data_IF_569410291007
#
_entry.id   IF_569410291007
#
_cell.length_a   1.000
_cell.length_b   1.000
_cell.length_c   1.000
_cell.angle_alpha   90.00
_cell.angle_beta   90.00
_cell.angle_gamma   90.00
#
_symmetry.space_group_name_H-M   'P 1'
#
loop_
_entity.id
_entity.type
_entity.pdbx_description
1 polymer ?
#
# COMPACT_ATOMS: atom_id res chain seq x y z
N UNK A 1 12.09 0.70 2.08
CA UNK A 1 11.25 -0.67 0.75
C UNK A 1 10.09 0.52 0.28
N UNK A 2 9.79 0.62 -1.18
CA UNK A 2 9.35 1.74 -1.99
C UNK A 2 8.62 0.84 -2.99
N UNK A 3 7.48 1.00 -2.88
CA UNK A 3 6.75 0.49 -4.25
C UNK A 3 6.23 1.11 -4.78
N UNK A 4 6.57 1.31 -6.11
CA UNK A 4 6.34 2.08 -7.37
C UNK A 4 4.84 1.57 -7.97
N UNK A 5 4.11 2.40 -8.21
CA UNK A 5 2.15 2.38 -9.08
C UNK A 5 2.74 3.62 -9.60
N UNK A 6 2.83 3.07 -11.34
CA UNK A 6 2.03 4.01 -12.21
C UNK A 6 0.62 4.33 -12.20
N UNK A 7 0.30 5.57 -12.58
CA UNK A 7 -0.87 6.15 -12.84
C UNK A 7 -1.65 5.56 -13.26
N UNK A 8 -1.40 4.99 -14.48
CA UNK A 8 -2.26 4.00 -15.49
C UNK A 8 -3.00 2.98 -14.31
N UNK A 9 -2.57 2.68 -13.54
CA UNK A 9 -2.86 1.54 -12.66
C UNK A 9 -4.29 1.32 -12.56
N UNK A 10 -5.47 0.87 -12.84
CA UNK A 10 -6.95 1.01 -11.92
C UNK A 10 -7.06 0.07 -10.86
N UNK A 11 -7.85 0.75 -9.75
CA UNK A 11 -8.39 0.50 -8.57
C UNK A 11 -7.62 -0.88 -8.05
N UNK A 12 -8.24 -1.61 -8.55
CA UNK A 12 -8.31 -3.39 -8.53
C UNK A 12 -6.85 -3.82 -8.65
N UNK A 13 -5.67 -3.25 -9.20
CA UNK A 13 -4.21 -3.54 -9.66
C UNK A 13 -3.48 -3.12 -8.50
N UNK A 14 -4.20 -1.57 -8.16
CA UNK A 14 -3.78 -1.11 -6.46
C UNK A 14 -3.75 -1.38 -5.44
N UNK A 15 -5.06 -2.67 -5.29
CA UNK A 15 -5.31 -3.36 -4.54
C UNK A 15 -4.45 -4.56 -4.39
N UNK A 16 -4.39 -5.27 -5.23
CA UNK A 16 -3.29 -6.43 -5.11
C UNK A 16 -1.90 -6.06 -5.45
N UNK A 17 -1.52 -4.78 -5.89
CA UNK A 17 -0.02 -4.22 -5.82
C UNK A 17 0.02 -3.93 -4.11
N UNK A 18 -0.68 -3.54 -3.33
CA UNK A 18 -0.65 -2.91 -2.15
C UNK A 18 -0.48 -4.33 -1.38
N UNK A 19 -1.23 -5.56 -1.51
CA UNK A 19 -1.49 -6.77 -0.42
C UNK A 19 0.12 -7.59 -1.24
N UNK A 20 0.11 -7.38 -2.55
CA UNK A 20 1.49 -8.50 -2.52
C UNK A 20 3.21 -7.24 -2.10
N UNK A 21 2.82 -5.67 -1.82
CA UNK A 21 4.38 -5.01 -1.07
C UNK A 21 4.15 -5.41 0.35
N UNK A 22 3.30 -5.80 0.80
CA UNK A 22 2.89 -6.16 2.57
C UNK A 22 3.71 -7.72 2.11
N UNK A 23 3.14 -8.62 1.45
CA UNK A 23 3.10 -10.20 1.52
C UNK A 23 4.77 -10.19 1.74
N UNK A 24 5.69 -9.45 0.07
CA UNK A 24 6.75 -9.77 -0.16
C UNK A 24 7.26 -9.12 0.90
N UNK A 25 6.70 -8.01 2.15
CA UNK A 25 7.62 -7.41 3.56
C UNK A 25 7.21 -7.77 4.23
N UNK A 26 6.60 -8.92 4.22
CA UNK A 26 5.57 -9.53 5.58
C UNK A 26 6.89 -9.97 6.46
N UNK A 27 8.28 -10.52 6.68
CA UNK A 27 9.00 -10.96 7.33
C UNK A 27 10.10 -9.50 7.94
N UNK A 28 10.00 -8.46 7.65
CA UNK A 28 10.24 -7.04 8.02
C UNK A 28 9.05 -6.47 8.98
N UNK A 29 7.81 -6.08 8.31
CA UNK A 29 6.73 -5.58 9.05
C UNK A 29 6.41 -6.22 10.34
N UNK A 30 6.13 -7.95 10.21
CA UNK A 30 6.07 -8.76 11.72
C UNK A 30 7.01 -8.74 12.54
N UNK A 31 8.93 -8.04 11.89
CA UNK A 31 9.95 -7.77 13.32
C UNK A 31 9.85 -6.59 13.51
N UNK A 32 9.00 -5.60 13.04
CA UNK A 32 9.49 -4.30 13.41
C UNK A 32 8.83 -3.76 14.98
N UNK A 33 9.25 -3.11 15.47
CA UNK A 33 8.49 -2.56 17.12
C UNK A 33 7.74 -2.11 16.44
N UNK A 34 6.44 -1.90 17.64
CA UNK A 34 5.04 -1.10 17.30
C UNK A 34 5.75 0.23 17.51
N UNK A 35 6.48 0.75 18.00
CA UNK A 35 6.75 2.46 18.47
C UNK A 35 8.02 2.59 17.10
N UNK A 36 8.44 1.96 16.31
CA UNK A 36 9.40 2.01 15.06
C UNK A 36 8.76 3.41 14.24
N UNK A 37 9.33 4.28 13.68
CA UNK A 37 8.75 5.46 13.22
C UNK A 37 8.95 4.77 11.84
N UNK A 38 9.25 3.59 11.01
CA UNK A 38 9.55 3.19 9.83
C UNK A 38 8.42 3.13 9.45
N UNK A 39 7.62 4.19 7.80
CA UNK A 39 6.55 3.45 7.22
C UNK A 39 7.52 3.04 5.88
N UNK A 40 6.58 2.53 5.06
CA UNK A 40 6.71 1.54 3.71
C UNK A 40 6.16 3.06 3.03
N UNK A 41 7.61 3.22 2.15
CA UNK A 41 6.92 4.25 1.09
C UNK A 41 6.56 3.58 -0.18
N UNK A 42 5.24 4.40 -0.78
CA UNK A 42 4.45 4.25 -1.82
C UNK A 42 4.78 5.57 -2.65
N UNK A 43 5.35 5.35 -3.84
CA UNK A 43 5.60 6.51 -5.42
C UNK A 43 4.41 6.21 -5.96
N UNK A 44 3.34 7.01 -6.59
CA UNK A 44 2.65 7.04 -7.51
C UNK A 44 3.36 8.02 -8.67
N UNK A 45 3.96 7.05 -9.75
CA UNK A 45 4.14 8.04 -10.94
C UNK A 45 3.88 8.50 -11.77
N UNK A 46 4.28 9.62 -12.57
CA UNK A 46 3.80 10.27 -13.09
C UNK A 46 3.75 9.84 -14.56
N UNK A 47 3.27 9.55 -15.46
CA UNK A 47 3.12 9.00 -16.99
C UNK A 47 2.37 10.33 -18.06
N UNK A 48 2.39 9.79 -19.09
CA UNK A 48 1.50 11.08 -19.90
C UNK A 48 0.37 11.23 -19.76
N UNK A 49 -0.18 10.43 -18.81
CA UNK A 49 -1.75 11.15 -18.75
C UNK A 49 -1.70 12.49 -18.20
N UNK A 50 -3.03 12.89 -18.43
CA UNK A 50 -3.34 14.69 -17.83
C UNK A 50 -3.06 14.73 -16.59
N UNK A 51 -2.90 15.70 -16.12
CA UNK A 51 -2.73 15.78 -14.65
C UNK A 51 -3.85 15.42 -14.05
N UNK A 52 -5.61 15.96 -14.62
CA UNK A 52 -6.65 15.68 -13.70
C UNK A 52 -6.32 13.88 -13.67
N UNK A 53 -6.04 13.28 -14.40
CA UNK A 53 -6.22 11.41 -13.82
C UNK A 53 -5.08 11.33 -13.42
N UNK A 54 -3.82 12.07 -13.26
CA UNK A 54 -2.62 11.95 -11.96
C UNK A 54 -3.02 12.07 -10.84
N UNK A 55 -3.94 13.11 -10.92
CA UNK A 55 -4.56 13.71 -9.61
C UNK A 55 -5.35 12.63 -8.90
N UNK A 56 -6.49 11.72 -9.73
CA UNK A 56 -7.43 10.74 -9.49
C UNK A 56 -7.06 9.63 -9.49
N UNK A 57 -5.59 9.21 -9.80
CA UNK A 57 -5.01 7.88 -9.34
C UNK A 57 -4.10 8.00 -8.13
N UNK A 58 -3.95 9.22 -7.25
CA UNK A 58 -3.84 8.94 -5.82
C UNK A 58 -5.01 9.32 -5.23
N UNK A 59 -5.78 9.20 -5.53
CA UNK A 59 -7.37 9.76 -4.78
C UNK A 59 -8.03 7.77 -4.70
N UNK A 60 -7.59 7.54 -6.09
CA UNK A 60 -7.65 5.80 -6.25
C UNK A 60 -6.89 4.58 -5.48
N UNK A 61 -5.67 5.32 -5.30
CA UNK A 61 -4.80 4.59 -4.41
C UNK A 61 -5.41 4.49 -3.04
N UNK A 62 -6.01 5.68 -2.35
CA UNK A 62 -6.26 6.12 -1.09
C UNK A 62 -7.32 5.36 -0.70
N UNK A 63 -8.41 4.81 -1.70
CA UNK A 63 -9.62 4.21 -1.48
C UNK A 63 -9.39 2.60 -1.84
N UNK A 64 -8.06 2.46 -2.59
CA UNK A 64 -7.48 1.05 -2.91
C UNK A 64 -7.33 0.47 -1.55
N UNK A 65 -6.18 1.21 -0.47
CA UNK A 65 -5.84 0.79 0.56
C UNK A 65 -7.00 0.63 1.74
N UNK A 66 -8.51 0.89 1.74
CA UNK A 66 -9.62 0.87 2.00
C UNK A 66 -10.35 -0.43 1.98
N UNK A 67 -9.87 -1.25 0.54
CA UNK A 67 -10.67 -2.24 0.50
C UNK A 67 -9.90 -3.38 0.85
N UNK A 68 -8.77 -3.75 1.17
CA UNK A 68 -8.33 -5.07 2.03
C UNK A 68 -8.74 -5.27 3.41
N UNK A 69 -9.46 -6.43 3.40
CA UNK A 69 -9.71 -6.47 5.20
C UNK A 69 -8.80 -6.92 5.87
N UNK A 70 -8.35 -6.72 7.19
CA UNK A 70 -8.91 -5.10 7.80
C UNK A 70 -8.08 -4.33 6.45
N UNK A 71 -8.69 -3.33 6.77
CA UNK A 71 -8.06 -1.69 6.13
C UNK A 71 -6.83 -1.60 6.26
N UNK A 72 -5.93 -1.24 5.24
CA UNK A 72 -4.93 -0.44 5.75
C UNK A 72 -4.93 0.95 5.50
N UNK A 73 -4.32 1.84 6.10
CA UNK A 73 -3.66 3.14 6.55
C UNK A 73 -2.95 3.39 5.78
N UNK A 74 -3.05 3.98 4.62
CA UNK A 74 -2.39 4.98 3.74
C UNK A 74 -2.08 6.51 4.00
N UNK A 75 -1.17 6.96 4.04
CA UNK A 75 -0.99 8.54 4.26
C UNK A 75 -0.28 9.24 3.18
N UNK A 76 -0.61 10.05 2.01
CA UNK A 76 -0.35 11.13 1.43
C UNK A 76 0.92 12.12 2.21
N UNK A 77 1.82 12.40 1.64
CA UNK A 77 2.96 13.04 2.13
C UNK A 77 3.46 13.98 1.57
N UNK A 78 3.68 14.09 0.20
CA UNK A 78 4.57 14.99 -0.77
C UNK A 78 4.54 14.82 -1.74
N UNK A 79 4.81 15.93 -2.65
CA UNK A 79 5.18 15.61 -4.11
C UNK A 79 6.63 16.23 -4.10
N UNK A 80 7.42 14.58 -4.47
CA UNK A 80 8.66 14.98 -4.74
C UNK A 80 9.49 15.72 -5.95
N UNK A 81 11.05 15.80 -5.89
CA UNK A 81 11.85 16.42 -7.03
C UNK A 81 11.26 16.06 -8.09
N UNK A 82 10.51 14.88 -8.35
CA UNK A 82 10.10 14.40 -10.04
C UNK A 82 8.96 14.65 -10.42
N UNK A 83 7.97 15.51 -9.37
CA UNK A 83 6.91 15.74 -9.33
C UNK A 83 6.14 14.22 -9.14
N UNK A 84 6.21 13.50 -8.14
CA UNK A 84 5.71 11.80 -8.22
C UNK A 84 4.71 12.23 -6.74
N UNK A 85 3.63 11.64 -6.50
CA UNK A 85 3.54 11.72 -5.17
C UNK A 85 3.44 10.61 -4.17
N UNK A 86 3.92 11.42 -2.96
CA UNK A 86 4.57 10.12 -2.29
C UNK A 86 3.53 9.76 -1.01
N UNK A 87 3.26 8.26 -0.60
CA UNK A 87 2.77 8.15 0.47
C UNK A 87 3.36 7.02 1.53
N UNK A 88 2.59 7.14 2.38
CA UNK A 88 3.09 5.78 3.79
C UNK A 88 2.16 4.99 3.63
N UNK A 89 2.61 3.75 3.85
CA UNK A 89 2.20 2.90 4.26
C UNK A 89 2.49 2.23 6.03
N UNK A 90 1.10 2.82 6.94
CA UNK A 90 1.15 2.83 8.10
C UNK A 90 1.74 0.56 8.65
N UNK A 91 2.66 0.75 9.02
CA UNK A 91 3.17 -0.54 9.45
C UNK A 91 2.25 -0.98 10.69
N UNK A 92 1.73 -0.85 12.15
CA UNK A 92 0.57 -1.53 12.30
C UNK A 92 -1.11 -2.36 11.78
N UNK A 93 -1.48 -1.13 10.61
CA UNK A 93 -2.40 -1.62 9.30
C UNK A 93 -1.73 -2.67 8.92
N UNK A 94 -0.52 -2.54 8.17
CA UNK A 94 -0.38 -3.40 7.50
C UNK A 94 0.01 -4.85 8.16
N UNK A 95 0.60 -4.74 9.61
CA UNK A 95 0.73 -5.78 10.39
C UNK A 95 -0.55 -6.60 10.57
N UNK A 96 -1.74 -5.67 11.22
CA UNK A 96 -3.06 -6.42 11.09
C UNK A 96 -3.70 -6.97 10.36
N UNK A 97 -3.48 -6.78 8.95
CA UNK A 97 -3.48 -7.42 7.49
C UNK A 97 -2.97 -8.55 7.24
N UNK A 98 -2.04 -8.79 7.82
CA UNK A 98 -0.81 -9.60 7.67
C UNK A 98 -1.31 -11.07 8.60
N UNK A 99 -1.71 -10.81 9.94
CA UNK A 99 -1.87 -11.22 11.16
C UNK A 99 -3.70 -12.17 10.34
N UNK A 100 -4.52 -11.74 10.11
CA UNK A 100 -5.78 -11.89 9.62
C UNK A 100 -5.66 -12.79 8.58
N UNK A 101 -5.19 -12.57 7.38
CA UNK A 101 -4.93 -13.20 6.80
C UNK A 101 -4.20 -14.39 6.64
N UNK A 102 -3.23 -14.45 7.54
CA UNK A 102 -2.67 -15.60 7.97
C UNK A 102 -3.49 -16.37 8.69
N UNK A 103 -4.10 -16.21 9.43
CA UNK A 103 -5.42 -16.59 10.57
C UNK A 103 -6.66 -17.30 9.46
N UNK A 104 -6.97 -16.39 8.70
CA UNK A 104 -7.75 -17.39 7.79
C UNK A 104 -7.51 -17.78 6.71
N UNK A 105 -6.34 -17.73 6.32
CA UNK A 105 -5.82 -18.50 5.14
C UNK A 105 -5.59 -19.88 5.78
N UNK A 106 -5.14 -19.89 7.37
CA UNK A 106 -4.96 -21.24 7.57
C UNK A 106 -6.11 -21.98 7.92
N UNK A 107 -7.32 -21.53 8.48
CA UNK A 107 -8.48 -21.65 8.63
C UNK A 107 -9.34 -22.72 7.46
N UNK A 108 -8.90 -21.95 6.06
CA UNK A 108 -9.83 -22.03 4.69
C UNK A 108 -9.09 -23.37 4.30
N UNK A 109 -7.61 -22.81 4.22
CA UNK A 109 -6.72 -23.94 3.61
C UNK A 109 -5.74 -24.77 4.32
N UNK A 110 -5.49 -24.88 5.41
CA UNK A 110 -4.50 -26.06 6.24
C UNK A 110 -5.64 -27.24 6.35
N UNK A 111 -6.39 -27.58 5.75
CA UNK A 111 -7.12 -29.23 5.74
C UNK A 111 -6.75 -29.83 4.84
#
# INVERSE_FOLDING_TARGET
MTLVIPCGLGEVEQVLALEMFITVNASLILRLPDSSPSALSITLTRSDSSESDYLSAGSRLLTAACIPQPKLTVHYTAVNSSQEQVFKLDIPSARRWLRHNHSWASEVWAH
#
